data_IF_280893448185
#
_entry.id   IF_280893448185
#
_cell.length_a   1.000
_cell.length_b   1.000
_cell.length_c   1.000
_cell.angle_alpha   90.00
_cell.angle_beta   90.00
_cell.angle_gamma   90.00
#
_symmetry.space_group_name_H-M   'P 1'
#
loop_
_entity.id
_entity.type
_entity.pdbx_description
1 polymer ?
#
# COMPACT_ATOMS: atom_id res chain seq x y z
N UNK A 1 41.32 87.74 -19.08
CA UNK A 1 40.06 87.35 -19.74
C UNK A 1 40.38 86.02 -21.30
N UNK A 2 40.20 84.69 -20.64
CA UNK A 2 40.70 83.74 -21.50
C UNK A 2 42.12 83.68 -21.45
N UNK A 3 42.46 83.16 -20.61
CA UNK A 3 44.02 82.44 -20.20
C UNK A 3 44.18 81.11 -20.45
N UNK A 4 45.13 81.19 -20.58
CA UNK A 4 45.94 79.15 -20.37
C UNK A 4 45.26 78.09 -20.56
N UNK A 5 46.15 77.45 -21.52
CA UNK A 5 47.17 77.05 -22.21
C UNK A 5 48.09 76.78 -20.71
N UNK A 6 48.26 75.03 -21.52
CA UNK A 6 49.26 74.30 -20.34
C UNK A 6 49.48 73.00 -19.78
N UNK A 7 49.82 71.99 -19.80
CA UNK A 7 51.04 71.78 -20.70
C UNK A 7 51.03 70.19 -20.73
N UNK A 8 51.83 69.52 -21.84
CA UNK A 8 52.14 68.61 -22.03
C UNK A 8 53.63 67.42 -20.76
N UNK A 9 53.48 66.33 -20.71
CA UNK A 9 54.68 65.49 -20.95
C UNK A 9 54.50 64.34 -20.53
N UNK A 10 54.93 63.67 -21.62
CA UNK A 10 55.53 62.25 -21.85
C UNK A 10 55.02 61.02 -20.78
N UNK A 11 55.04 60.24 -21.08
CA UNK A 11 55.39 58.46 -20.82
C UNK A 11 54.96 57.52 -20.15
N UNK A 12 54.81 56.52 -20.86
CA UNK A 12 54.43 55.18 -19.72
C UNK A 12 53.81 54.05 -20.80
N UNK A 13 54.48 52.97 -21.13
CA UNK A 13 53.63 52.10 -22.10
C UNK A 13 53.14 51.05 -21.26
N UNK A 14 51.88 50.40 -21.50
CA UNK A 14 51.09 49.53 -20.75
C UNK A 14 49.78 50.10 -20.27
N UNK A 15 48.74 49.71 -20.15
CA UNK A 15 48.27 48.66 -19.78
C UNK A 15 47.27 47.38 -21.53
N UNK A 16 47.83 47.43 -22.13
CA UNK A 16 46.71 46.12 -22.85
C UNK A 16 47.82 44.93 -22.44
N UNK A 17 48.12 44.54 -21.65
CA UNK A 17 48.92 43.47 -21.06
C UNK A 17 48.02 43.03 -19.70
N UNK A 18 46.82 43.60 -19.68
CA UNK A 18 45.99 42.70 -18.78
C UNK A 18 44.61 42.72 -19.06
N UNK A 19 44.42 42.48 -20.38
CA UNK A 19 43.47 41.92 -21.20
C UNK A 19 44.10 40.60 -22.08
N UNK A 20 45.52 40.23 -22.26
CA UNK A 20 46.10 39.27 -22.93
C UNK A 20 46.43 38.08 -21.96
N UNK A 21 47.31 38.61 -20.96
CA UNK A 21 46.88 37.71 -20.09
C UNK A 21 46.27 37.11 -18.71
N UNK A 22 44.44 37.81 -19.38
CA UNK A 22 43.20 37.07 -18.86
C UNK A 22 42.57 36.15 -19.85
N UNK A 23 43.36 36.48 -20.81
CA UNK A 23 42.58 35.50 -21.29
C UNK A 23 43.11 34.24 -22.07
N UNK A 24 44.49 34.25 -21.43
CA UNK A 24 45.56 33.31 -22.01
C UNK A 24 45.82 32.18 -20.30
N UNK A 25 44.96 32.50 -19.03
CA UNK A 25 44.60 31.81 -18.46
C UNK A 25 43.35 31.51 -17.68
N UNK A 26 42.79 31.64 -19.10
CA UNK A 26 41.28 30.52 -19.12
C UNK A 26 41.47 29.01 -20.23
N UNK A 27 42.66 29.12 -20.78
CA UNK A 27 42.71 28.04 -21.59
C UNK A 27 43.94 27.04 -21.41
N UNK A 28 44.28 26.39 -20.13
CA UNK A 28 45.46 25.51 -19.85
C UNK A 28 44.51 25.37 -18.44
N UNK A 29 43.52 24.38 -18.56
CA UNK A 29 43.12 23.53 -17.50
C UNK A 29 41.50 22.64 -17.27
N UNK A 30 41.49 22.58 -19.18
CA UNK A 30 41.30 21.51 -19.35
C UNK A 30 42.07 20.16 -19.43
N UNK A 31 42.45 19.59 -19.08
CA UNK A 31 43.13 18.23 -18.88
C UNK A 31 42.13 17.10 -18.58
N UNK A 32 41.20 17.18 -20.16
CA UNK A 32 40.52 16.33 -20.51
C UNK A 32 41.35 15.25 -20.57
N UNK A 33 41.74 13.90 -19.75
CA UNK A 33 41.84 12.95 -20.25
C UNK A 33 40.69 12.22 -21.04
N UNK A 34 40.92 12.32 -22.51
CA UNK A 34 40.82 12.08 -23.61
C UNK A 34 41.02 10.50 -23.53
N UNK A 35 40.10 9.71 -22.91
CA UNK A 35 40.29 8.78 -22.86
C UNK A 35 39.73 8.01 -23.81
N UNK A 36 40.08 7.48 -24.57
CA UNK A 36 39.45 6.88 -26.28
C UNK A 36 38.21 7.05 -26.18
N UNK A 37 37.31 7.10 -26.90
CA UNK A 37 35.86 6.51 -27.43
C UNK A 37 36.17 4.51 -27.15
N UNK A 38 35.31 4.21 -26.52
CA UNK A 38 35.18 3.10 -26.69
C UNK A 38 35.05 2.52 -28.33
N UNK A 39 35.54 2.04 -28.69
CA UNK A 39 34.97 1.47 -29.93
C UNK A 39 34.04 0.44 -29.57
N UNK A 40 33.08 0.68 -30.89
CA UNK A 40 31.28 -0.29 -30.72
C UNK A 40 31.80 -1.27 -29.96
N UNK A 41 31.61 -1.39 -28.80
CA UNK A 41 31.72 -2.52 -28.06
C UNK A 41 31.89 -3.73 -28.91
N UNK A 42 33.01 -4.32 -28.85
CA UNK A 42 32.37 -6.10 -29.02
C UNK A 42 31.58 -6.29 -28.77
N UNK A 43 30.33 -6.58 -29.68
CA UNK A 43 28.95 -7.62 -29.02
C UNK A 43 29.28 -7.99 -27.53
N UNK A 44 29.09 -7.52 -26.27
CA UNK A 44 28.89 -8.10 -25.21
C UNK A 44 28.50 -9.51 -25.22
N UNK A 45 28.83 -10.54 -25.20
CA UNK A 45 28.19 -11.72 -25.32
C UNK A 45 27.01 -12.03 -24.67
N UNK A 46 26.30 -12.86 -25.48
CA UNK A 46 25.34 -13.47 -24.90
C UNK A 46 25.02 -14.15 -23.39
N UNK A 47 26.12 -13.95 -22.73
CA UNK A 47 26.58 -14.37 -21.13
C UNK A 47 25.67 -13.88 -19.86
N UNK A 48 25.50 -14.60 -19.63
CA UNK A 48 24.65 -14.76 -18.19
C UNK A 48 25.13 -12.70 -17.56
N UNK A 49 24.51 -12.16 -16.57
CA UNK A 49 24.43 -11.46 -15.99
C UNK A 49 24.30 -11.18 -14.80
N UNK A 50 24.64 -10.23 -14.24
CA UNK A 50 24.29 -9.85 -12.20
C UNK A 50 23.23 -8.77 -12.30
N UNK A 51 22.00 -9.03 -11.68
CA UNK A 51 21.75 -7.72 -11.19
C UNK A 51 21.31 -7.55 -9.69
N UNK A 52 20.99 -6.48 -9.20
CA UNK A 52 20.79 -5.97 -8.10
C UNK A 52 19.66 -5.37 -8.09
N UNK A 53 18.92 -5.71 -7.10
CA UNK A 53 17.91 -4.81 -6.93
C UNK A 53 17.14 -3.79 -5.08
N UNK A 54 16.92 -2.87 -5.76
CA UNK A 54 16.22 -1.91 -4.43
C UNK A 54 14.58 -1.96 -4.34
N UNK A 55 14.24 -1.89 -3.20
CA UNK A 55 13.05 -2.65 -2.23
C UNK A 55 12.39 -1.78 -1.53
N UNK A 56 11.58 -1.02 -1.69
CA UNK A 56 10.50 0.10 -0.62
C UNK A 56 9.26 -0.79 -0.61
N UNK A 57 8.47 -0.44 0.35
CA UNK A 57 7.09 -0.59 0.68
C UNK A 57 6.25 0.43 0.07
N UNK A 58 5.23 0.70 -0.91
CA UNK A 58 4.71 1.67 -1.39
C UNK A 58 3.73 2.20 -0.20
N UNK A 59 3.85 3.30 -0.68
CA UNK A 59 2.56 4.61 0.32
C UNK A 59 1.25 3.85 0.37
N UNK A 60 1.06 3.82 1.89
CA UNK A 60 -0.87 3.79 1.82
C UNK A 60 -1.41 4.63 1.28
N UNK A 61 -2.10 4.29 0.16
CA UNK A 61 -3.39 5.09 -0.41
C UNK A 61 -4.60 5.63 0.75
N UNK A 62 -4.17 7.16 0.93
CA UNK A 62 -5.06 7.13 2.12
C UNK A 62 -6.15 8.49 1.84
N UNK A 63 -6.93 8.41 2.08
CA UNK A 63 -8.27 9.14 1.95
C UNK A 63 -8.21 10.36 2.96
N UNK A 64 -7.86 10.60 3.18
CA UNK A 64 -7.69 12.24 4.15
C UNK A 64 -6.49 12.40 5.06
N UNK A 65 -6.32 13.75 5.32
CA UNK A 65 -4.95 14.59 5.64
C UNK A 65 -4.91 14.78 6.96
N UNK A 66 -6.27 14.21 8.11
CA UNK A 66 -6.45 14.73 9.33
C UNK A 66 -5.45 13.08 10.29
N UNK A 67 -4.85 13.77 10.97
CA UNK A 67 -4.05 13.12 11.67
C UNK A 67 -4.77 12.74 12.88
N UNK A 68 -5.24 11.56 13.35
CA UNK A 68 -5.09 10.65 14.49
C UNK A 68 -4.09 11.38 15.69
N UNK A 69 -3.82 11.56 16.87
CA UNK A 69 -3.32 11.93 17.94
C UNK A 69 -3.05 10.27 18.47
N UNK A 70 -2.02 10.29 18.78
CA UNK A 70 -0.98 8.73 19.83
C UNK A 70 -1.23 7.69 19.87
N UNK A 71 -2.59 7.13 18.99
CA UNK A 71 -2.35 5.75 19.09
C UNK A 71 -1.70 5.15 17.63
N UNK A 72 -0.77 6.25 16.95
CA UNK A 72 -0.08 6.13 15.52
C UNK A 72 1.76 5.24 15.15
N UNK A 73 2.21 5.46 16.72
CA UNK A 73 3.75 4.50 16.35
C UNK A 73 3.55 2.92 16.22
N UNK A 74 3.29 2.01 16.11
CA UNK A 74 3.13 0.74 16.78
C UNK A 74 2.70 -0.07 15.29
N UNK A 75 1.67 0.56 14.89
CA UNK A 75 0.90 0.00 13.23
C UNK A 75 1.78 0.34 12.11
N UNK A 76 2.33 1.95 12.21
CA UNK A 76 2.80 2.40 11.04
C UNK A 76 4.32 1.73 10.69
N UNK A 77 5.00 1.11 11.66
CA UNK A 77 6.19 0.47 11.73
C UNK A 77 6.40 -0.74 11.01
N UNK A 78 4.92 -1.90 11.89
CA UNK A 78 4.88 -2.81 11.58
C UNK A 78 4.34 -3.19 10.17
N UNK A 79 3.42 -2.42 9.84
CA UNK A 79 3.11 -2.24 8.22
C UNK A 79 3.51 -2.50 6.89
N UNK A 80 4.75 -1.63 7.21
CA UNK A 80 5.67 -1.22 6.54
C UNK A 80 7.06 -1.85 6.22
N UNK A 81 6.95 -2.80 7.64
CA UNK A 81 8.38 -3.87 7.99
C UNK A 81 8.89 -4.57 6.49
N UNK A 82 9.34 -4.84 5.71
CA UNK A 82 9.81 -6.06 5.28
C UNK A 82 11.12 -6.49 5.98
N UNK A 83 10.41 -7.96 6.27
CA UNK A 83 11.29 -8.52 6.66
C UNK A 83 12.18 -9.76 5.90
N UNK A 84 11.42 -10.44 4.76
CA UNK A 84 12.34 -11.06 3.52
C UNK A 84 11.50 -10.29 2.22
N UNK A 85 12.80 -10.67 1.17
CA UNK A 85 11.86 -10.60 0.23
C UNK A 85 12.46 -11.68 -0.91
N UNK A 86 11.39 -12.25 -1.36
CA UNK A 86 11.58 -13.23 -2.52
C UNK A 86 11.31 -12.41 -4.28
N UNK A 87 12.67 -13.01 -5.01
CA UNK A 87 12.37 -12.41 -6.72
C UNK A 87 11.59 -13.30 -7.17
N UNK A 88 11.47 -14.14 -8.09
CA UNK A 88 10.90 -14.77 -9.45
C UNK A 88 11.19 -14.10 -10.46
N UNK A 89 12.02 -14.29 -11.56
CA UNK A 89 12.07 -13.99 -12.85
C UNK A 89 11.92 -14.80 -13.44
N UNK A 90 10.86 -14.22 -14.61
CA UNK A 90 10.29 -15.72 -15.58
C UNK A 90 10.67 -14.79 -17.21
N UNK A 91 11.27 -15.47 -18.25
CA UNK A 91 10.96 -15.15 -19.37
C UNK A 91 9.80 -15.02 -19.79
N UNK A 92 9.62 -13.60 -20.48
CA UNK A 92 8.65 -13.01 -20.90
C UNK A 92 7.28 -14.01 -21.76
N UNK A 93 8.11 -14.10 -22.79
CA UNK A 93 7.69 -15.43 -24.30
C UNK A 93 7.31 -16.51 -23.47
N UNK A 94 8.39 -17.31 -22.61
CA UNK A 94 7.42 -18.94 -22.37
C UNK A 94 7.15 -19.06 -21.55
N UNK A 95 6.87 -18.08 -19.92
CA UNK A 95 6.74 -18.31 -19.03
C UNK A 95 7.53 -19.19 -17.94
N UNK A 96 8.83 -19.15 -18.56
CA UNK A 96 9.90 -20.63 -17.79
C UNK A 96 10.35 -19.67 -16.30
N UNK A 97 10.39 -19.84 -15.21
CA UNK A 97 11.02 -19.41 -14.25
C UNK A 97 12.92 -19.50 -14.34
N UNK A 98 13.14 -18.61 -14.32
CA UNK A 98 14.98 -18.35 -14.58
C UNK A 98 15.48 -17.99 -13.13
N UNK A 99 15.21 -17.09 -12.56
CA UNK A 99 15.51 -17.17 -10.93
C UNK A 99 13.95 -17.27 -10.22
N UNK A 100 14.33 -17.82 -8.29
CA UNK A 100 13.57 -18.08 -8.00
C UNK A 100 14.29 -17.73 -6.48
N UNK A 101 14.61 -16.83 -5.55
CA UNK A 101 15.70 -16.85 -4.65
C UNK A 101 15.37 -15.51 -3.76
N UNK A 102 15.13 -15.62 -2.40
CA UNK A 102 15.38 -14.62 -1.38
C UNK A 102 16.56 -13.83 -1.57
N UNK A 103 16.08 -12.60 -1.37
CA UNK A 103 16.87 -11.51 -2.12
C UNK A 103 18.09 -11.60 -0.28
N UNK A 104 19.43 -11.72 -0.73
CA UNK A 104 20.17 -11.57 1.05
C UNK A 104 20.69 -9.60 0.89
N UNK A 105 21.11 -9.73 1.70
CA UNK A 105 21.65 -8.32 2.23
C UNK A 105 20.96 -6.86 1.84
N UNK A 106 19.60 -7.19 1.38
CA UNK A 106 18.87 -5.63 0.95
C UNK A 106 18.42 -5.10 1.79
N UNK A 107 18.63 -3.93 1.75
CA UNK A 107 17.81 -2.84 2.85
C UNK A 107 17.06 -2.00 1.95
N UNK A 108 15.56 -1.78 2.79
CA UNK A 108 14.49 -0.92 2.98
C UNK A 108 15.24 0.35 2.30
N UNK A 109 15.05 0.87 0.95
CA UNK A 109 15.47 1.99 0.61
C UNK A 109 14.78 3.32 1.31
N UNK A 110 15.70 4.04 1.88
CA UNK A 110 15.23 5.26 2.36
C UNK A 110 15.66 6.46 0.59
N UNK A 111 16.99 6.53 -0.12
CA UNK A 111 17.01 7.21 -0.33
C UNK A 111 17.29 7.11 -1.92
N UNK A 112 16.75 5.67 -2.81
CA UNK A 112 17.15 4.64 -3.37
C UNK A 112 18.37 4.49 -3.49
N UNK A 113 19.29 3.92 -2.32
CA UNK A 113 20.74 4.33 -2.54
C UNK A 113 21.33 2.31 -2.16
N UNK A 114 20.68 1.73 -1.75
CA UNK A 114 19.80 0.71 -1.27
C UNK A 114 20.03 -0.56 -1.87
N UNK A 115 21.10 -1.55 -2.37
CA UNK A 115 20.83 -2.48 -3.48
C UNK A 115 21.15 -3.88 -2.78
N UNK A 116 20.31 -5.22 -2.86
CA UNK A 116 20.83 -6.28 -2.64
C UNK A 116 22.24 -7.18 -3.50
N UNK A 117 22.42 -7.49 -2.61
CA UNK A 117 23.25 -8.83 -2.98
C UNK A 117 22.77 -9.31 -4.61
N UNK A 118 24.06 -8.98 -5.65
CA UNK A 118 23.27 -9.45 -6.97
C UNK A 118 22.98 -10.61 -7.48
N UNK A 119 22.21 -11.22 -8.18
CA UNK A 119 21.25 -12.18 -8.55
C UNK A 119 21.45 -12.68 -10.20
N UNK A 120 21.99 -14.00 -10.24
CA UNK A 120 22.18 -14.13 -11.74
C UNK A 120 21.29 -14.61 -12.66
N UNK A 121 21.44 -13.86 -14.36
CA UNK A 121 20.14 -13.81 -14.91
C UNK A 121 20.80 -14.35 -16.20
N UNK A 122 20.30 -15.25 -16.80
CA UNK A 122 20.71 -15.84 -18.30
C UNK A 122 20.90 -14.67 -18.90
N UNK A 123 21.57 -14.21 -19.99
CA UNK A 123 22.03 -13.45 -21.01
C UNK A 123 21.27 -13.71 -22.12
N UNK A 124 20.78 -14.85 -22.42
CA UNK A 124 20.14 -15.08 -23.64
C UNK A 124 18.47 -15.07 -24.10
N UNK A 125 17.94 -14.19 -22.72
CA UNK A 125 16.50 -14.40 -22.79
C UNK A 125 16.21 -12.46 -22.93
N UNK A 126 15.34 -12.03 -23.86
CA UNK A 126 15.52 -11.14 -24.75
C UNK A 126 14.23 -10.44 -23.51
N UNK A 127 13.32 -11.15 -23.05
CA UNK A 127 12.43 -9.34 -22.48
C UNK A 127 11.79 -10.85 -20.65
N UNK A 128 11.97 -9.89 -19.65
CA UNK A 128 11.51 -10.74 -18.41
C UNK A 128 10.43 -9.96 -18.16
N UNK A 129 9.60 -11.13 -17.17
CA UNK A 129 8.49 -10.72 -15.85
C UNK A 129 8.95 -10.51 -14.35
N UNK A 130 9.05 -9.81 -13.88
CA UNK A 130 9.22 -9.14 -12.40
C UNK A 130 8.30 -9.57 -11.09
N UNK A 131 8.67 -10.42 -10.78
CA UNK A 131 7.98 -10.42 -9.50
C UNK A 131 8.29 -10.77 -8.26
N UNK A 132 7.90 -10.22 -6.98
CA UNK A 132 8.44 -9.53 -5.88
C UNK A 132 7.36 -10.27 -4.88
N UNK A 133 7.78 -10.78 -3.99
CA UNK A 133 6.97 -10.98 -2.93
C UNK A 133 7.58 -10.87 -1.21
N UNK A 134 7.36 -9.71 -0.75
CA UNK A 134 8.03 -9.31 1.11
C UNK A 134 6.73 -10.36 2.02
N UNK A 135 7.35 -10.48 2.78
CA UNK A 135 7.22 -11.22 4.04
C UNK A 135 6.70 -12.60 3.56
N UNK A 136 7.07 -13.70 2.83
CA UNK A 136 6.35 -14.79 2.29
C UNK A 136 6.29 -15.70 3.99
N UNK A 137 6.85 -15.03 4.91
CA UNK A 137 6.57 -16.10 5.87
C UNK A 137 6.34 -14.96 7.55
N UNK A 138 5.64 -15.24 8.02
CA UNK A 138 4.56 -14.50 9.06
C UNK A 138 3.88 -15.28 9.91
N UNK A 139 3.66 -15.31 11.12
CA UNK A 139 3.26 -15.69 12.01
C UNK A 139 1.37 -16.65 11.30
N UNK A 140 0.62 -15.61 11.18
CA UNK A 140 -0.56 -15.98 10.03
C UNK A 140 -0.12 -16.32 8.67
N UNK A 141 0.80 -16.27 8.04
CA UNK A 141 0.61 -16.70 6.34
C UNK A 141 2.19 -17.13 6.74
N UNK A 142 2.20 -18.31 5.51
CA UNK A 142 3.66 -19.11 5.27
C UNK A 142 3.21 -19.57 3.46
N UNK A 143 4.17 -18.66 2.62
CA UNK A 143 3.91 -18.97 1.51
C UNK A 143 5.45 -19.28 0.68
N UNK A 144 6.22 -19.93 1.49
CA UNK A 144 7.31 -20.55 1.21
C UNK A 144 7.43 -21.93 0.13
N UNK A 145 6.60 -22.61 0.70
CA UNK A 145 6.41 -23.88 -0.11
C UNK A 145 5.54 -24.12 -1.49
N UNK A 146 4.88 -23.03 -1.39
CA UNK A 146 4.33 -22.52 -2.41
C UNK A 146 5.12 -22.33 -3.16
N UNK A 147 5.60 -20.86 -3.20
CA UNK A 147 6.59 -20.00 -4.00
C UNK A 147 8.04 -20.77 -4.28
N UNK A 148 8.28 -21.77 -3.67
CA UNK A 148 9.70 -22.47 -4.14
C UNK A 148 9.13 -23.16 -5.44
N UNK A 149 7.96 -24.18 -5.27
CA UNK A 149 7.52 -24.80 -6.11
C UNK A 149 7.09 -24.55 -7.48
N UNK A 150 7.19 -23.21 -7.71
CA UNK A 150 6.70 -21.91 -9.08
C UNK A 150 7.88 -22.01 -9.79
N UNK A 151 7.88 -23.25 -10.93
CA UNK A 151 8.60 -22.96 -12.06
C UNK A 151 8.23 -22.87 -13.55
N UNK A 152 6.91 -22.33 -13.65
CA UNK A 152 5.97 -21.26 -14.88
C UNK A 152 5.01 -20.65 -14.34
N UNK A 153 5.03 -19.10 -15.21
CA UNK A 153 4.48 -18.14 -14.86
C UNK A 153 2.96 -17.99 -14.26
N UNK A 154 1.91 -19.20 -14.90
CA UNK A 154 0.96 -19.14 -14.91
C UNK A 154 0.38 -20.02 -13.35
N UNK A 155 1.36 -20.58 -12.96
CA UNK A 155 1.29 -20.98 -11.72
C UNK A 155 1.05 -20.30 -10.55
N UNK A 156 1.24 -18.59 -10.74
CA UNK A 156 1.50 -17.72 -9.25
C UNK A 156 -0.33 -17.32 -9.88
N UNK A 157 -1.28 -17.66 -10.72
CA UNK A 157 -2.61 -17.40 -11.30
C UNK A 157 -3.04 -18.50 -10.86
N UNK A 158 -2.84 -19.61 -10.53
CA UNK A 158 -3.53 -21.43 -10.54
C UNK A 158 -3.10 -22.07 -9.56
N UNK A 159 -1.84 -21.82 -8.72
CA UNK A 159 -1.98 -22.13 -7.53
C UNK A 159 -2.85 -22.41 -6.37
N UNK A 160 -3.58 -22.74 -5.98
CA UNK A 160 -4.37 -22.70 -4.72
C UNK A 160 -3.66 -21.81 -3.61
N UNK A 161 -2.50 -22.61 -3.36
CA UNK A 161 -1.65 -22.10 -2.29
C UNK A 161 -1.05 -20.26 -2.77
N UNK A 162 -1.28 -19.91 -3.74
CA UNK A 162 -1.30 -18.38 -4.11
C UNK A 162 -2.09 -17.69 -4.22
N UNK A 163 -3.38 -18.08 -4.69
CA UNK A 163 -4.67 -17.60 -5.57
C UNK A 163 -6.01 -17.74 -4.19
N UNK A 164 -5.62 -18.37 -3.59
CA UNK A 164 -6.79 -18.91 -2.47
C UNK A 164 -5.95 -19.10 -0.93
N UNK A 165 -5.51 -17.77 -0.63
CA UNK A 165 -4.92 -17.82 0.49
C UNK A 165 -5.95 -17.24 2.04
N UNK A 166 -5.77 -18.24 2.80
CA UNK A 166 -7.13 -17.95 3.57
C UNK A 166 -6.94 -17.21 4.53
N UNK A 167 -7.84 -16.24 4.34
CA UNK A 167 -7.45 -14.70 5.33
C UNK A 167 -7.64 -15.08 6.42
N UNK A 168 -7.26 -14.54 7.62
CA UNK A 168 -7.35 -14.47 9.33
C UNK A 168 -7.89 -13.34 9.54
N UNK A 169 -8.80 -13.45 10.10
CA UNK A 169 -9.75 -12.24 10.52
C UNK A 169 -9.28 -11.21 11.85
N UNK A 170 -8.49 -12.20 12.61
CA UNK A 170 -7.84 -11.80 13.77
C UNK A 170 -6.40 -11.03 13.81
N UNK A 171 -6.19 -11.46 12.19
CA UNK A 171 -4.56 -10.74 11.97
C UNK A 171 -4.65 -9.09 12.16
N UNK A 172 -3.04 -8.60 12.74
CA UNK A 172 -3.42 -7.49 12.96
C UNK A 172 -1.31 -7.20 12.64
N UNK A 173 -0.99 -6.57 12.36
CA UNK A 173 0.28 -6.67 11.89
C UNK A 173 1.60 -6.41 13.18
N UNK A 174 2.03 -6.84 13.75
CA UNK A 174 2.93 -6.97 14.76
C UNK A 174 4.70 -7.14 14.48
N UNK A 175 5.29 -6.29 14.66
CA UNK A 175 6.68 -6.41 14.97
C UNK A 175 6.36 -7.37 15.93
N UNK A 176 7.86 -8.38 15.95
CA UNK A 176 8.33 -9.49 17.04
C UNK A 176 10.03 -9.63 16.96
N UNK A 177 9.95 -10.65 17.72
CA UNK A 177 11.54 -11.36 17.84
C UNK A 177 11.30 -12.65 17.94
N UNK A 178 11.66 -13.59 17.29
CA UNK A 178 11.89 -15.04 18.02
C UNK A 178 10.87 -15.88 17.53
N UNK A 179 10.39 -15.41 15.92
CA UNK A 179 9.21 -15.75 15.40
C UNK A 179 7.54 -15.16 15.71
N UNK A 180 7.73 -14.67 16.11
CA UNK A 180 6.40 -13.76 17.09
C UNK A 180 5.45 -12.90 15.93
N UNK A 181 6.78 -12.65 14.88
CA UNK A 181 6.61 -11.21 13.84
C UNK A 181 5.11 -11.71 12.87
N UNK A 182 4.46 -10.82 12.96
CA UNK A 182 2.80 -10.84 11.90
C UNK A 182 2.77 -10.04 11.04
N UNK A 183 3.91 -10.18 10.01
CA UNK A 183 3.86 -8.94 9.08
C UNK A 183 3.00 -9.41 7.69
N UNK A 184 2.46 -8.13 7.29
CA UNK A 184 1.79 -8.19 5.55
C UNK A 184 2.63 -8.73 4.54
N UNK A 185 1.75 -10.05 3.86
CA UNK A 185 2.45 -9.90 2.58
C UNK A 185 2.66 -9.49 2.07
N UNK A 186 3.50 -8.58 0.97
CA UNK A 186 3.44 -7.40 -0.20
C UNK A 186 4.24 -8.10 -1.18
N UNK A 187 3.46 -7.70 -2.40
CA UNK A 187 3.72 -8.41 -3.71
C UNK A 187 4.40 -6.80 -4.82
N UNK A 188 4.75 -6.85 -5.69
CA UNK A 188 5.23 -6.49 -7.20
C UNK A 188 5.59 -6.68 -7.92
N UNK A 189 4.97 -6.25 -9.33
CA UNK A 189 5.01 -7.21 -10.76
C UNK A 189 5.62 -6.45 -11.88
N UNK A 190 6.49 -6.27 -12.55
CA UNK A 190 6.81 -5.73 -13.78
C UNK A 190 6.97 -6.58 -14.95
N UNK A 191 6.23 -6.32 -16.00
CA UNK A 191 6.27 -7.17 -17.03
C UNK A 191 7.14 -6.28 -18.44
N UNK A 192 6.95 -7.53 -19.15
CA UNK A 192 8.38 -7.29 -20.42
C UNK A 192 9.23 -6.41 -20.29
N UNK A 193 10.00 -6.56 -19.28
CA UNK A 193 11.12 -5.40 -19.29
C UNK A 193 12.07 -5.96 -19.93
N UNK A 194 12.43 -5.28 -21.13
CA UNK A 194 13.20 -5.74 -22.06
C UNK A 194 15.38 -6.00 -21.21
N UNK A 195 15.58 -7.01 -21.95
CA UNK A 195 17.36 -6.48 -21.97
C UNK A 195 18.13 -5.51 -22.11
N UNK A 196 17.64 -4.88 -23.37
CA UNK A 196 18.31 -3.62 -23.28
C UNK A 196 18.16 -2.75 -22.44
N UNK A 197 16.33 -2.58 -22.00
CA UNK A 197 16.09 -1.69 -20.54
C UNK A 197 17.21 -2.18 -19.57
N UNK A 198 17.33 -3.00 -19.43
CA UNK A 198 18.10 -3.71 -17.78
C UNK A 198 19.68 -3.30 -18.52
N UNK A 199 19.90 -3.46 -19.66
CA UNK A 199 21.33 -3.11 -19.91
C UNK A 199 21.91 -1.42 -20.10
N UNK A 200 20.38 -0.53 -20.59
CA UNK A 200 20.38 0.71 -20.50
C UNK A 200 20.49 1.33 -18.34
N UNK A 201 20.72 -0.14 -17.77
CA UNK A 201 20.98 0.42 -16.06
C UNK A 201 21.86 1.30 -16.19
N UNK A 202 22.05 1.24 -14.24
CA UNK A 202 23.36 1.95 -13.72
C UNK A 202 24.24 0.28 -13.81
N UNK A 203 25.46 0.07 -13.89
CA UNK A 203 26.64 -1.14 -13.65
C UNK A 203 27.08 -1.25 -14.64
N UNK A 204 27.38 -2.65 -15.02
CA UNK A 204 28.15 -3.09 -16.22
C UNK A 204 27.43 -4.82 -16.30
N UNK A 205 27.31 -5.04 -14.84
CA UNK A 205 26.02 -6.59 -15.11
C UNK A 205 27.22 -7.63 -15.12
N UNK A 206 28.45 -7.50 -14.28
CA UNK A 206 29.26 -8.26 -13.41
C UNK A 206 29.00 -8.69 -11.76
N UNK A 207 29.64 -9.29 -11.06
CA UNK A 207 28.97 -9.71 -10.17
C UNK A 207 29.81 -8.33 -9.72
N UNK A 208 31.06 -7.85 -9.55
CA UNK A 208 31.62 -6.74 -8.50
C UNK A 208 30.53 -5.63 -9.09
N UNK A 209 30.10 -5.62 -10.32
CA UNK A 209 29.37 -4.26 -10.86
C UNK A 209 28.41 -4.50 -11.63
N UNK A 210 26.78 -5.22 -10.68
CA UNK A 210 25.63 -5.87 -11.51
C UNK A 210 25.35 -4.72 -12.13
N UNK A 211 24.03 -4.78 -13.08
CA UNK A 211 23.51 -3.76 -13.10
C UNK A 211 22.22 -3.56 -11.88
N UNK A 212 22.02 -2.62 -11.66
CA UNK A 212 20.91 -2.06 -10.78
C UNK A 212 19.26 -1.90 -11.00
N UNK A 213 18.56 -2.75 -10.60
CA UNK A 213 17.27 -2.82 -11.29
C UNK A 213 16.64 -1.52 -10.58
N UNK A 214 15.81 -0.41 -11.49
CA UNK A 214 15.25 0.74 -10.75
C UNK A 214 13.67 0.26 -11.71
N UNK A 215 12.28 0.27 -11.44
CA UNK A 215 11.39 -0.25 -11.76
C UNK A 215 11.27 1.72 -12.43
N UNK A 216 10.78 1.70 -14.07
CA UNK A 216 10.45 2.55 -14.55
C UNK A 216 8.87 2.85 -14.42
N UNK A 217 8.60 3.72 -13.74
CA UNK A 217 7.13 4.20 -13.22
C UNK A 217 7.11 5.75 -13.84
N UNK A 218 6.01 5.99 -14.55
CA UNK A 218 5.78 7.35 -15.23
C UNK A 218 7.37 8.10 -15.60
N UNK A 219 8.24 7.69 -16.19
CA UNK A 219 9.64 7.53 -16.51
C UNK A 219 10.23 8.37 -15.21
N UNK A 220 10.26 8.06 -14.33
CA UNK A 220 11.39 8.17 -13.30
C UNK A 220 11.88 6.48 -12.89
N UNK A 221 13.06 6.76 -12.20
CA UNK A 221 13.56 5.58 -11.89
C UNK A 221 13.46 5.28 -10.36
N UNK A 222 12.95 4.02 -10.08
CA UNK A 222 12.50 4.18 -8.43
C UNK A 222 12.68 2.76 -7.94
N UNK A 223 12.89 2.08 -6.83
CA UNK A 223 13.33 0.93 -6.23
C UNK A 223 11.73 0.65 -7.16
N UNK A 224 11.92 -1.05 -6.25
CA UNK A 224 10.65 -1.67 -6.51
C UNK A 224 9.78 -1.48 -5.85
N UNK A 225 8.35 -1.46 -5.73
CA UNK A 225 7.34 -0.70 -4.95
C UNK A 225 6.50 -1.74 -4.78
N UNK A 226 6.80 -2.25 -3.23
CA UNK A 226 6.00 -3.30 -2.31
C UNK A 226 4.69 -2.99 -2.24
N UNK A 227 3.46 -3.58 -2.33
CA UNK A 227 1.94 -2.97 -2.36
C UNK A 227 1.22 -4.38 -1.06
N UNK A 228 0.91 -3.85 -0.42
CA UNK A 228 0.02 -5.05 0.98
C UNK A 228 -0.53 -5.36 -0.06
N UNK A 229 -0.78 -6.71 0.60
CA UNK A 229 -1.98 -7.31 0.11
C UNK A 229 -3.32 -7.54 0.92
N UNK A 230 -3.57 -7.01 1.84
CA UNK A 230 -4.49 -6.48 2.47
C UNK A 230 -4.64 -4.99 2.76
N UNK A 231 -6.25 -4.45 3.06
CA UNK A 231 -6.69 -2.85 2.68
C UNK A 231 -6.71 -2.99 4.27
N UNK A 232 -6.06 -1.68 4.91
CA UNK A 232 -6.70 -1.43 6.62
C UNK A 232 -8.01 -0.17 6.36
N UNK A 233 -8.54 -1.17 7.27
CA UNK A 233 -9.91 0.07 7.56
C UNK A 233 -9.94 0.56 9.34
N UNK A 234 -9.77 1.75 9.39
CA UNK A 234 -9.93 2.34 10.89
C UNK A 234 -11.26 2.28 10.90
N UNK A 235 -11.75 2.27 12.47
CA UNK A 235 -13.72 2.49 12.61
C UNK A 235 -13.59 3.41 13.75
N UNK A 236 -13.81 4.95 13.61
CA UNK A 236 -14.27 5.43 14.71
C UNK A 236 -15.69 5.55 14.75
N UNK A 237 -16.16 5.02 16.51
CA UNK A 237 -17.64 5.71 16.49
C UNK A 237 -17.52 6.88 17.58
N UNK A 238 -17.58 8.10 16.97
CA UNK A 238 -17.23 9.15 18.25
C UNK A 238 -18.13 9.67 19.20
N UNK A 239 -18.10 10.16 20.36
CA UNK A 239 -18.86 10.92 21.41
C UNK A 239 -19.47 9.67 22.27
N UNK A 240 -19.38 8.17 22.52
CA UNK A 240 -19.80 7.64 23.16
C UNK A 240 -19.50 7.95 24.73
N UNK A 241 -20.88 7.84 25.43
CA UNK A 241 -21.11 8.23 26.23
C UNK A 241 -21.51 7.11 27.43
N UNK A 242 -20.08 6.56 28.68
CA UNK A 242 -19.64 5.75 29.19
C UNK A 242 -19.95 6.17 30.64
N UNK A 243 -20.98 7.17 30.77
CA UNK A 243 -21.40 7.43 32.38
C UNK A 243 -22.57 8.29 32.09
N UNK A 244 -23.74 7.76 32.16
CA UNK A 244 -25.10 8.54 32.66
C UNK A 244 -25.14 8.82 33.87
N UNK A 245 -25.77 10.40 34.03
CA UNK A 245 -26.73 10.35 35.51
C UNK A 245 -28.23 10.04 34.64
N UNK A 246 -28.75 8.62 34.61
CA UNK A 246 -29.95 8.52 34.38
C UNK A 246 -31.49 9.94 34.41
N UNK A 247 -31.40 9.92 33.41
CA UNK A 247 -32.89 11.35 33.77
C UNK A 247 -32.17 12.81 33.12
N UNK A 248 -30.54 12.70 33.01
CA UNK A 248 -30.28 14.48 32.35
C UNK A 248 -30.63 14.24 30.71
N UNK A 249 -31.21 15.30 30.37
CA UNK A 249 -31.94 15.66 29.39
C UNK A 249 -30.74 15.71 28.15
N UNK A 250 -29.67 15.90 28.43
CA UNK A 250 -28.27 16.01 27.13
C UNK A 250 -28.27 14.73 27.21
N UNK A 251 -28.08 13.88 28.36
CA UNK A 251 -27.81 12.75 28.06
C UNK A 251 -28.70 11.60 26.77
N UNK A 252 -29.71 11.46 27.00
CA UNK A 252 -31.46 11.56 26.36
C UNK A 252 -31.54 11.87 24.84
N UNK A 253 -30.39 13.08 24.97
CA UNK A 253 -30.34 13.22 22.96
C UNK A 253 -29.60 12.32 22.31
N UNK A 254 -28.34 11.54 23.39
CA UNK A 254 -27.48 11.12 22.79
C UNK A 254 -28.00 9.09 22.85
N UNK A 255 -27.13 8.23 21.96
CA UNK A 255 -27.20 6.68 22.66
C UNK A 255 -26.37 6.35 23.78
N UNK A 256 -26.83 6.75 24.96
CA UNK A 256 -25.83 6.12 25.90
C UNK A 256 -25.45 3.99 25.79
N UNK A 257 -24.24 3.77 26.27
CA UNK A 257 -23.38 2.51 26.06
C UNK A 257 -24.43 1.96 27.39
N UNK A 258 -24.91 2.97 28.21
CA UNK A 258 -25.56 2.60 29.76
C UNK A 258 -27.00 1.88 29.08
N UNK A 259 -27.72 2.55 28.19
CA UNK A 259 -28.84 2.09 27.43
C UNK A 259 -28.75 0.88 26.74
N UNK A 260 -27.06 0.14 26.44
CA UNK A 260 -27.30 -0.69 25.53
C UNK A 260 -26.91 -1.76 26.20
N UNK A 261 -28.05 -3.38 26.21
CA UNK A 261 -27.92 -4.38 26.86
C UNK A 261 -26.75 -5.27 26.19
N UNK A 262 -26.71 -5.75 25.18
CA UNK A 262 -26.19 -6.23 23.93
C UNK A 262 -25.48 -5.18 22.79
N UNK A 263 -24.27 -5.15 22.69
CA UNK A 263 -23.52 -5.06 21.36
C UNK A 263 -22.63 -5.78 20.35
N UNK A 264 -22.71 -5.52 19.40
CA UNK A 264 -21.72 -6.36 18.10
C UNK A 264 -21.23 -5.74 16.72
N UNK A 265 -20.46 -5.37 16.88
CA UNK A 265 -19.68 -5.06 15.69
C UNK A 265 -19.14 -6.10 14.72
N UNK A 266 -19.59 -6.11 13.70
CA UNK A 266 -19.37 -6.78 12.38
C UNK A 266 -18.89 -6.44 11.16
N UNK A 267 -17.98 -7.21 10.26
CA UNK A 267 -17.61 -7.19 9.19
C UNK A 267 -18.58 -8.12 8.23
N UNK A 268 -19.23 -8.11 7.08
CA UNK A 268 -19.83 -8.23 6.39
C UNK A 268 -19.77 -8.35 4.54
N UNK A 269 -20.01 -9.34 4.26
CA UNK A 269 -19.33 -9.68 2.37
C UNK A 269 -18.02 -10.11 2.23
N UNK A 270 -17.45 -10.31 3.43
CA UNK A 270 -16.09 -10.58 3.40
C UNK A 270 -15.26 -11.49 2.60
N UNK A 271 -14.25 -11.91 1.73
CA UNK A 271 -13.58 -12.72 0.89
C UNK A 271 -12.99 -14.09 1.80
N UNK A 272 -13.33 -15.52 1.73
CA UNK A 272 -12.99 -16.06 2.98
C UNK A 272 -11.31 -15.76 2.19
N UNK A 273 -11.21 -15.57 1.19
CA UNK A 273 -9.37 -16.26 0.43
C UNK A 273 -9.19 -14.69 -0.12
N UNK A 274 -7.65 -14.37 -0.40
CA UNK A 274 -7.12 -13.81 -1.56
C UNK A 274 -5.98 -14.67 -1.80
N UNK A 275 -5.73 -13.50 -3.21
CA UNK A 275 -4.42 -13.75 -4.01
C UNK A 275 -3.54 -12.61 -4.09
N UNK A 276 -2.00 -13.24 -3.99
CA UNK A 276 -1.41 -12.33 -4.01
C UNK A 276 -1.02 -11.97 -5.08
N UNK A 277 -1.42 -12.40 -6.72
CA UNK A 277 -0.78 -11.46 -7.72
C UNK A 277 -1.86 -11.24 -8.84
N UNK A 278 -3.03 -12.27 -8.33
CA UNK A 278 -4.65 -11.76 -9.10
C UNK A 278 -5.17 -10.64 -8.88
N UNK A 279 -4.58 -9.42 -9.29
CA UNK A 279 -5.14 -8.24 -8.55
C UNK A 279 -5.24 -7.49 -9.96
N UNK A 280 -6.24 -6.83 -10.02
CA UNK A 280 -6.68 -5.87 -11.16
C UNK A 280 -5.65 -4.64 -10.68
N UNK A 281 -4.77 -4.29 -10.01
CA UNK A 281 -3.61 -3.46 -9.30
C UNK A 281 -2.55 -3.86 -10.82
N UNK A 282 -2.09 -4.80 -11.33
CA UNK A 282 -0.97 -5.43 -11.62
C UNK A 282 -1.18 -5.95 -13.25
N UNK A 283 -2.78 -6.14 -13.43
CA UNK A 283 -3.04 -6.30 -14.98
C UNK A 283 -4.56 -6.02 -15.34
N UNK A 284 -4.72 -4.85 -15.93
CA UNK A 284 -5.81 -4.33 -16.15
C UNK A 284 -6.54 -4.58 -17.24
N UNK A 285 -6.00 -5.09 -18.62
CA UNK A 285 -6.42 -5.62 -19.94
C UNK A 285 -6.45 -7.22 -19.74
N UNK A 286 -5.84 -7.92 -18.84
CA UNK A 286 -5.92 -9.41 -18.61
C UNK A 286 -7.04 -10.03 -17.65
N UNK A 287 -7.75 -8.95 -17.20
CA UNK A 287 -8.85 -9.46 -16.27
C UNK A 287 -10.09 -10.64 -16.37
N UNK A 288 -10.26 -10.18 -17.92
CA UNK A 288 -11.22 -10.99 -18.89
C UNK A 288 -10.69 -12.16 -19.24
N UNK A 289 -9.22 -12.26 -19.18
CA UNK A 289 -9.06 -13.39 -19.34
C UNK A 289 -9.19 -14.83 -18.60
N UNK A 290 -9.40 -16.17 -19.59
CA UNK A 290 -9.91 -16.89 -18.93
C UNK A 290 -8.46 -17.64 -18.11
N UNK A 291 -7.57 -16.98 -17.78
CA UNK A 291 -6.13 -17.38 -16.94
C UNK A 291 -6.89 -16.66 -15.60
N UNK A 292 -7.81 -15.70 -15.58
CA UNK A 292 -7.91 -15.30 -14.03
C UNK A 292 -9.80 -15.35 -14.49
N UNK A 293 -10.36 -16.20 -14.99
CA UNK A 293 -11.90 -16.66 -14.69
C UNK A 293 -12.79 -17.37 -13.26
N UNK A 294 -11.90 -18.27 -12.63
CA UNK A 294 -11.46 -18.78 -11.61
C UNK A 294 -12.02 -17.57 -10.37
N UNK A 295 -10.87 -16.70 -10.16
CA UNK A 295 -10.66 -15.37 -9.60
C UNK A 295 -11.47 -14.57 -9.86
N UNK A 296 -12.20 -13.78 -10.48
CA UNK A 296 -12.78 -12.79 -11.35
C UNK A 296 -14.83 -13.23 -10.77
N UNK A 297 -14.74 -14.39 -10.58
CA UNK A 297 -15.84 -14.81 -10.18
C UNK A 297 -16.43 -14.45 -8.61
N UNK A 298 -15.13 -14.50 -7.80
CA UNK A 298 -15.07 -14.26 -6.16
C UNK A 298 -14.83 -13.05 -6.39
N UNK A 299 -14.22 -12.01 -7.03
CA UNK A 299 -14.39 -10.47 -6.82
C UNK A 299 -15.70 -9.88 -7.28
N UNK A 300 -16.01 -10.42 -8.37
CA UNK A 300 -17.42 -9.61 -9.29
C UNK A 300 -18.87 -9.72 -9.34
N UNK A 301 -18.81 -11.37 -8.56
CA UNK A 301 -20.52 -12.07 -9.12
C UNK A 301 -20.89 -12.73 -8.34
N UNK A 302 -20.12 -13.68 -7.31
CA UNK A 302 -20.14 -14.34 -6.13
C UNK A 302 -20.41 -14.17 -4.33
N UNK A 303 -20.85 -12.95 -4.95
CA UNK A 303 -21.51 -12.71 -2.93
C UNK A 303 -21.69 -13.60 -2.01
N UNK A 304 -22.61 -14.98 -2.44
CA UNK A 304 -23.54 -15.82 -1.95
C UNK A 304 -22.87 -17.14 -1.35
N UNK A 305 -21.69 -17.44 -2.27
CA UNK A 305 -20.93 -18.53 -2.34
C UNK A 305 -19.50 -18.88 -1.86
N UNK A 306 -18.85 -17.69 -1.00
CA UNK A 306 -18.01 -17.50 -0.75
C UNK A 306 -17.65 -15.90 0.61
N UNK A 307 -18.66 -15.92 0.52
CA UNK A 307 -18.57 -14.63 2.02
C UNK A 307 -18.43 -15.42 3.02
N UNK A 308 -18.06 -14.51 4.38
CA UNK A 308 -18.35 -14.92 5.84
C UNK A 308 -19.21 -13.46 6.58
N UNK A 309 -19.30 -13.56 7.70
CA UNK A 309 -19.78 -12.51 8.72
C UNK A 309 -18.34 -12.81 9.75
N UNK A 310 -18.15 -11.45 9.91
CA UNK A 310 -16.92 -11.67 10.89
C UNK A 310 -16.98 -10.79 12.07
N UNK A 311 -17.31 -11.15 13.30
CA UNK A 311 -17.27 -10.46 14.33
C UNK A 311 -16.35 -9.27 14.53
N UNK A 312 -16.11 -8.37 14.68
CA UNK A 312 -15.25 -7.48 15.23
C UNK A 312 -14.78 -7.65 16.69
N UNK A 313 -16.00 -7.15 17.53
CA UNK A 313 -15.88 -6.69 18.81
C UNK A 313 -17.82 -7.63 19.38
N UNK A 314 -17.68 -8.23 20.53
CA UNK A 314 -19.01 -8.93 20.71
C UNK A 314 -19.00 -8.38 22.68
N UNK A 315 -17.53 -8.17 23.08
CA UNK A 315 -16.95 -8.37 24.28
C UNK A 315 -17.28 -7.18 24.98
N UNK A 316 -19.12 -6.75 25.45
CA UNK A 316 -19.09 -5.43 26.09
C UNK A 316 -18.29 -4.59 26.79
N UNK A 317 -17.49 -5.87 27.72
CA UNK A 317 -16.30 -5.28 28.67
C UNK A 317 -14.70 -4.81 27.69
N UNK A 318 -14.33 -5.81 26.81
CA UNK A 318 -13.57 -4.97 25.88
C UNK A 318 -13.56 -3.96 24.88
N UNK A 319 -14.78 -3.21 24.78
CA UNK A 319 -15.47 -2.58 24.58
C UNK A 319 -15.39 -1.07 25.74
N UNK A 320 -15.70 -1.59 26.79
CA UNK A 320 -15.55 -0.66 27.67
C UNK A 320 -14.11 -0.27 28.23
N UNK A 321 -13.72 -1.52 28.50
CA UNK A 321 -11.62 -1.02 28.12
C UNK A 321 -11.06 -0.23 27.40
N UNK A 322 -11.18 -0.63 25.81
CA UNK A 322 -10.86 0.42 24.61
C UNK A 322 -11.12 1.77 24.95
N UNK A 323 -12.80 1.82 25.15
CA UNK A 323 -13.02 3.16 25.33
C UNK A 323 -12.47 3.86 25.94
N UNK A 324 -12.31 3.24 27.49
CA UNK A 324 -11.57 4.05 28.62
C UNK A 324 -10.09 4.92 28.34
N UNK A 325 -9.32 3.81 27.52
CA UNK A 325 -7.87 4.08 27.54
C UNK A 325 -7.82 5.49 26.16
N UNK A 326 -8.62 6.14 25.89
CA UNK A 326 -8.90 7.03 24.53
C UNK A 326 -8.81 8.85 25.70
N UNK A 327 -8.52 8.54 26.86
CA UNK A 327 -8.37 9.61 27.66
C UNK A 327 -7.49 10.46 27.92
N UNK A 328 -7.34 12.09 27.47
CA UNK A 328 -6.71 12.76 27.32
C UNK A 328 -6.80 13.38 29.16
N UNK A 329 -5.63 13.23 30.42
CA UNK A 329 -6.25 13.99 31.37
C UNK A 329 -6.66 15.21 31.83
N UNK A 330 -8.17 14.94 32.20
CA UNK A 330 -8.59 16.20 32.85
C UNK A 330 -9.50 15.57 34.33
N UNK A 331 -9.20 15.78 35.32
CA UNK A 331 -10.15 15.43 36.28
C UNK A 331 -11.41 16.73 36.14
N UNK A 332 -12.84 15.12 35.61
CA UNK A 332 -14.12 15.92 35.42
C UNK A 332 -14.60 16.26 36.83
N UNK A 333 -15.41 17.12 37.01
CA UNK A 333 -16.37 17.25 38.44
C UNK A 333 -17.35 16.04 38.06
N UNK A 334 -17.97 16.04 39.87
CA UNK A 334 -19.11 14.60 39.72
C UNK A 334 -20.56 15.42 39.14
N UNK A 335 -20.24 14.67 38.35
CA UNK A 335 -21.76 15.36 37.43
C UNK A 335 -21.67 15.23 36.21
N UNK A 336 -20.33 15.54 35.22
CA UNK A 336 -20.14 15.79 34.02
C UNK A 336 -20.51 14.15 33.24
N UNK A 337 -21.15 14.30 32.18
CA UNK A 337 -20.80 13.47 31.31
C UNK A 337 -19.84 12.92 30.61
N UNK A 338 -19.07 11.77 30.20
CA UNK A 338 -18.12 11.80 29.81
C UNK A 338 -18.01 11.14 28.88
N UNK A 339 -17.83 11.63 27.44
CA UNK A 339 -17.74 10.91 26.03
C UNK A 339 -16.71 10.22 25.89
N UNK A 340 -16.07 9.70 25.20
CA UNK A 340 -14.84 8.72 24.52
C UNK A 340 -15.38 8.04 22.89
N UNK A 341 -14.22 8.12 21.91
CA UNK A 341 -14.10 7.81 21.08
C UNK A 341 -14.01 6.49 20.95
N UNK A 342 -14.83 5.55 20.19
CA UNK A 342 -14.03 4.05 20.31
C UNK A 342 -13.72 4.18 19.01
N UNK A 343 -12.16 3.07 19.08
CA UNK A 343 -11.32 2.76 18.10
C UNK A 343 -11.03 1.52 17.66
N UNK A 344 -11.34 1.12 16.32
CA UNK A 344 -10.26 0.09 16.35
C UNK A 344 -9.78 0.04 14.95
N UNK A 345 -8.89 -1.03 14.36
CA UNK A 345 -8.62 -1.19 13.61
C UNK A 345 -8.42 -2.59 12.62
N UNK A 346 -8.78 -2.94 11.37
CA UNK A 346 -9.02 -4.38 11.19
C UNK A 346 -8.30 -4.25 9.79
N UNK A 347 -7.97 -5.30 9.89
CA UNK A 347 -6.96 -5.76 7.99
C UNK A 347 -7.75 -6.99 7.14
N UNK A 348 -8.37 -6.62 5.85
CA UNK A 348 -8.80 -7.03 5.05
C UNK A 348 -8.78 -7.28 3.95
N UNK A 349 -8.76 -8.68 3.36
CA UNK A 349 -8.48 -8.88 1.93
C UNK A 349 -9.27 -7.76 0.62
N UNK A 350 -8.61 -8.11 0.01
CA UNK A 350 -9.26 -7.22 -1.60
C UNK A 350 -10.45 -7.63 -2.27
N UNK A 351 -11.44 -6.90 -2.75
CA UNK A 351 -12.56 -6.90 -3.19
C UNK A 351 -12.78 -5.97 -3.95
N UNK A 352 -12.91 -6.46 -5.09
CA UNK A 352 -12.96 -5.40 -6.35
C UNK A 352 -14.56 -5.51 -7.41
N UNK A 353 -14.99 -4.57 -6.81
CA UNK A 353 -16.44 -4.66 -7.29
C UNK A 353 -16.37 -3.86 -9.06
N UNK A 354 -17.05 -4.23 -10.08
CA UNK A 354 -17.55 -3.81 -11.16
C UNK A 354 -18.53 -3.03 -10.98
N UNK A 355 -18.32 -1.58 -11.82
CA UNK A 355 -19.30 -0.50 -11.86
C UNK A 355 -20.15 -0.96 -12.99
N UNK A 356 -21.18 -1.14 -12.24
CA UNK A 356 -22.07 -0.99 -13.85
C UNK A 356 -22.94 -0.21 -14.04
N UNK A 357 -23.38 0.26 -15.10
CA UNK A 357 -24.86 1.17 -15.80
C UNK A 357 -26.45 1.12 -14.79
N UNK A 358 -26.42 -0.15 -14.53
CA UNK A 358 -27.76 -0.27 -13.52
C UNK A 358 -27.45 0.06 -12.47
N UNK A 359 -26.46 0.47 -11.44
CA UNK A 359 -26.07 0.22 -9.95
C UNK A 359 -26.89 1.49 -9.40
N UNK A 360 -27.10 2.65 -10.45
CA UNK A 360 -27.93 4.11 -10.19
C UNK A 360 -29.93 3.58 -9.52
N UNK A 361 -30.06 2.43 -9.52
CA UNK A 361 -30.99 2.08 -9.82
C UNK A 361 -31.67 0.88 -8.40
N UNK A 362 -30.19 0.39 -7.89
CA UNK A 362 -30.00 -0.49 -6.97
C UNK A 362 -29.87 0.03 -5.91
N UNK A 363 -30.64 -0.81 -4.54
CA UNK A 363 -30.23 -0.64 -3.33
C UNK A 363 -28.81 -0.25 -2.82
N UNK A 364 -28.32 0.72 -2.34
CA UNK A 364 -26.92 0.81 -1.89
C UNK A 364 -26.11 -0.26 -1.20
N UNK A 365 -27.33 -1.51 -0.33
CA UNK A 365 -26.96 -2.19 0.94
C UNK A 365 -26.34 -3.54 -0.23
N UNK A 366 -26.80 -3.53 -1.38
CA UNK A 366 -26.92 -4.86 -2.19
C UNK A 366 -25.58 -4.24 -3.36
N UNK A 367 -24.45 -3.13 -3.37
CA UNK A 367 -24.02 -2.55 -4.04
C UNK A 367 -22.24 -2.72 -3.42
N UNK A 368 -22.72 -2.95 -2.29
CA UNK A 368 -21.19 -3.08 -1.11
C UNK A 368 -20.71 -4.26 -1.34
N UNK A 369 -19.46 -4.04 -1.68
CA UNK A 369 -18.46 -5.47 -1.41
C UNK A 369 -18.27 -5.79 -0.39
N UNK A 370 -18.20 -4.66 0.41
CA UNK A 370 -17.94 -4.85 2.12
C UNK A 370 -18.54 -3.97 2.86
N UNK A 371 -19.02 -4.04 4.06
CA UNK A 371 -19.75 -3.33 5.03
C UNK A 371 -19.55 -3.50 6.48
N UNK A 372 -18.91 -2.56 7.08
CA UNK A 372 -19.49 -2.55 9.06
C UNK A 372 -21.08 -2.74 9.24
N UNK A 373 -21.54 -3.84 10.03
CA UNK A 373 -22.68 -3.92 10.56
C UNK A 373 -22.81 -3.25 11.70
N UNK A 374 -23.15 -2.91 12.34
CA UNK A 374 -23.89 -2.34 14.09
C UNK A 374 -24.78 -2.66 14.46
N UNK A 375 -24.88 -4.12 15.77
CA UNK A 375 -26.23 -4.50 15.93
C UNK A 375 -26.37 -4.03 17.16
N UNK A 376 -27.06 -3.85 17.94
CA UNK A 376 -27.58 -3.64 19.18
C UNK A 376 -28.58 -3.74 19.78
N UNK A 377 -28.72 -4.08 21.13
CA UNK A 377 -30.03 -4.23 21.82
C UNK A 377 -30.03 -3.26 23.21
N UNK A 378 -31.13 -2.41 23.62
CA UNK A 378 -31.22 -1.95 24.11
C UNK A 378 -32.09 -1.88 25.57
N UNK A 379 -32.21 -1.42 26.62
CA UNK A 379 -32.90 -1.60 27.93
C UNK A 379 -33.81 -0.87 27.90
N UNK A 380 -34.69 -0.96 28.86
CA UNK A 380 -36.07 -0.25 29.12
C UNK A 380 -35.74 1.52 29.64
N UNK A 381 -34.83 1.46 29.89
CA UNK A 381 -34.31 2.94 30.13
C UNK A 381 -34.15 3.89 29.11
N UNK A 382 -34.06 3.22 27.88
CA UNK A 382 -33.87 3.88 26.70
C UNK A 382 -34.30 5.34 26.74
N UNK A 383 -34.15 6.43 26.35
CA UNK A 383 -34.40 7.44 26.35
C UNK A 383 -35.49 7.75 25.11
N UNK A 384 -34.98 7.01 23.67
CA UNK A 384 -35.61 7.07 22.70
C UNK A 384 -36.74 6.38 22.64
N UNK A 385 -36.98 5.47 23.87
CA UNK A 385 -38.19 4.53 23.27
C UNK A 385 -38.26 3.23 22.76
N UNK A 386 -36.74 2.64 21.93
CA UNK A 386 -36.99 2.29 21.10
C UNK A 386 -37.47 0.68 21.53
N UNK A 387 -37.40 -0.36 20.71
CA UNK A 387 -38.13 -1.43 21.10
C UNK A 387 -37.27 -2.72 21.56
N UNK A 388 -36.85 -2.48 23.13
CA UNK A 388 -36.32 -3.25 24.15
C UNK A 388 -36.03 -4.86 23.82
N UNK A 389 -36.94 -5.91 22.82
CA UNK A 389 -36.77 -6.91 22.52
C UNK A 389 -36.60 -6.93 21.20
N UNK A 390 -35.82 -6.54 20.74
CA UNK A 390 -35.41 -6.23 19.16
C UNK A 390 -34.16 -6.04 19.06
N UNK A 391 -33.18 -6.57 18.32
CA UNK A 391 -31.93 -5.92 17.61
C UNK A 391 -31.93 -4.88 16.78
N UNK A 392 -31.73 -3.70 17.11
CA UNK A 392 -31.37 -2.48 16.14
C UNK A 392 -30.01 -3.07 15.09
N UNK A 393 -30.57 -2.75 13.72
CA UNK A 393 -28.83 -2.87 13.04
C UNK A 393 -28.96 -1.65 12.21
N UNK A 394 -27.69 -1.06 12.25
CA UNK A 394 -27.41 0.33 11.12
C UNK A 394 -25.94 -0.83 9.86
N UNK A 395 -25.93 -0.58 8.80
CA UNK A 395 -25.47 -0.41 8.04
C UNK A 395 -24.03 0.33 7.43
N UNK A 396 -22.72 0.35 7.43
CA UNK A 396 -22.32 1.16 6.83
C UNK A 396 -20.93 0.67 6.08
N UNK A 397 -21.33 1.15 4.78
CA UNK A 397 -20.43 0.76 3.61
C UNK A 397 -19.05 1.08 3.79
N UNK A 398 -17.99 0.47 3.04
CA UNK A 398 -16.96 0.94 2.76
C UNK A 398 -16.94 1.51 1.22
N UNK A 399 -16.92 3.39 1.42
CA UNK A 399 -16.42 3.16 0.16
C UNK A 399 -15.09 4.18 -0.01
N UNK A 400 -14.98 4.21 -1.36
CA UNK A 400 -13.78 4.72 -2.01
C UNK A 400 -14.04 5.88 -3.02
N UNK A 401 -13.16 6.91 -3.16
CA UNK A 401 -13.43 8.28 -4.00
C UNK A 401 -12.88 7.85 -5.35
N UNK A 402 -11.85 7.19 -5.28
CA UNK A 402 -11.06 6.75 -6.62
C UNK A 402 -11.19 7.98 -7.49
N UNK A 403 -10.84 8.80 -6.91
CA UNK A 403 -10.45 10.24 -7.93
C UNK A 403 -9.47 10.99 -7.67
N UNK A 404 -9.00 10.64 -6.44
CA UNK A 404 -7.38 11.03 -6.31
C UNK A 404 -6.78 9.90 -6.51
N UNK A 405 -6.62 8.42 -7.09
CA UNK A 405 -6.44 7.37 -7.63
C UNK A 405 -5.48 7.49 -8.78
N UNK A 406 -5.24 8.43 -9.00
CA UNK A 406 -4.55 8.42 -10.56
C UNK A 406 -3.14 8.09 -10.87
N UNK A 407 -2.23 7.48 -10.20
CA UNK A 407 -1.06 6.85 -10.21
C UNK A 407 -1.14 6.00 -9.77
N UNK A 408 -0.34 4.96 -9.96
CA UNK A 408 0.17 3.64 -9.17
C UNK A 408 1.04 4.47 -7.62
N UNK A 409 1.20 5.94 -7.48
CA UNK A 409 1.85 6.24 -6.02
C UNK A 409 0.65 6.62 -5.51
N UNK A 410 -0.68 6.82 -6.20
CA UNK A 410 -2.06 7.04 -5.36
C UNK A 410 -2.97 6.00 -5.55
N UNK A 411 -2.66 4.82 -5.98
CA UNK A 411 -3.38 3.62 -6.11
C UNK A 411 -4.03 3.50 -7.06
N UNK A 412 -4.00 3.62 -8.16
CA UNK A 412 -4.63 3.10 -9.80
C UNK A 412 -4.61 2.01 -10.02
N UNK A 413 -5.54 1.45 -10.72
CA UNK A 413 -5.82 -0.14 -10.37
C UNK A 413 -5.54 -0.17 -12.33
N UNK A 414 -6.39 0.06 -13.08
CA UNK A 414 -6.39 0.51 -14.46
C UNK A 414 -6.39 1.57 -15.14
N UNK A 415 -6.66 1.92 -16.33
CA UNK A 415 -6.81 2.98 -17.19
C UNK A 415 -8.14 3.96 -16.38
N UNK A 416 -7.24 5.26 -15.37
CA UNK A 416 -7.88 6.10 -14.51
C UNK A 416 -9.07 5.31 -13.56
N UNK A 417 -8.56 3.94 -13.35
CA UNK A 417 -9.63 3.10 -12.49
C UNK A 417 -11.09 2.95 -12.95
N UNK A 418 -11.16 2.53 -14.22
CA UNK A 418 -12.49 2.47 -15.19
C UNK A 418 -13.11 1.39 -14.85
N UNK A 419 -14.48 1.40 -14.73
CA UNK A 419 -14.94 0.24 -14.31
C UNK A 419 -14.99 -0.83 -12.53
N UNK A 420 -14.20 0.46 -11.86
CA UNK A 420 -13.96 0.07 -10.50
C UNK A 420 -15.04 0.88 -10.04
N UNK A 421 -16.18 0.01 -9.16
CA UNK A 421 -16.88 0.83 -8.28
C UNK A 421 -16.66 1.38 -6.80
N UNK A 422 -17.17 2.44 -6.75
CA UNK A 422 -16.81 2.83 -5.23
C UNK A 422 -17.00 2.33 -4.20
N UNK A 423 -17.96 1.28 -4.57
CA UNK A 423 -18.16 0.17 -2.96
C UNK A 423 -16.80 -0.98 -3.16
N UNK A 424 -15.79 -1.09 -3.90
CA UNK A 424 -14.72 -1.51 -3.83
C UNK A 424 -14.06 -1.33 -2.80
N UNK A 425 -13.71 -2.51 -2.15
CA UNK A 425 -12.15 -2.45 -0.64
C UNK A 425 -10.99 -2.98 -1.71
N UNK A 426 -10.16 -2.01 -1.98
CA UNK A 426 -8.77 -2.07 -2.99
C UNK A 426 -8.02 -2.20 -1.62
N UNK A 427 -7.14 -3.33 -1.99
CA UNK A 427 -5.62 -3.61 -1.05
C UNK A 427 -4.34 -2.26 -1.21
N UNK A 428 -3.75 -2.54 -0.19
CA UNK A 428 -2.69 -1.25 -0.09
C UNK A 428 -3.52 0.02 0.31
N UNK A 429 -4.78 -0.02 0.59
CA UNK A 429 -5.52 1.38 0.90
C UNK A 429 -6.01 1.45 2.39
N UNK A 430 -5.96 2.91 3.02
CA UNK A 430 -6.63 3.14 4.33
C UNK A 430 -7.80 3.84 3.96
N UNK A 431 -8.88 3.27 4.65
CA UNK A 431 -10.37 3.51 4.61
C UNK A 431 -10.57 3.89 6.53
N UNK A 432 -11.15 5.30 6.60
CA UNK A 432 -11.92 5.79 7.31
C UNK A 432 -13.31 5.68 7.56
N UNK A 433 -13.57 4.69 8.21
CA UNK A 433 -15.39 4.45 8.69
C UNK A 433 -15.39 5.50 9.75
N UNK A 434 -16.08 6.66 9.99
CA UNK A 434 -16.61 7.14 10.95
C UNK A 434 -18.58 6.87 11.34
N UNK A 435 -18.31 6.58 12.43
CA UNK A 435 -19.99 6.02 12.70
C UNK A 435 -20.73 6.94 13.70
N UNK A 436 -21.17 8.20 12.99
CA UNK A 436 -21.94 9.20 13.83
C UNK A 436 -23.20 8.34 14.41
N UNK A 437 -24.19 7.40 14.07
CA UNK A 437 -25.50 7.60 14.62
C UNK A 437 -25.57 6.18 14.30
N UNK A 438 -25.80 5.43 15.97
CA UNK A 438 -26.20 4.40 16.45
C UNK A 438 -27.69 4.04 16.03
N UNK A 439 -28.19 5.50 15.52
CA UNK A 439 -29.89 4.70 15.48
C UNK A 439 -30.19 3.68 13.76
N UNK A 440 -31.05 3.07 14.01
CA UNK A 440 -31.08 2.42 13.14
C UNK A 440 -31.78 3.13 11.63
N UNK A 441 -31.49 2.57 10.15
CA UNK A 441 -31.82 3.30 9.41
C UNK A 441 -33.10 2.18 8.73
#
# INVERSE_FOLDING_TARGET
>A
MLKNKGYNVQGGILPLLMWILLSTLLLTGLTSCIQRDPSPNPAVGQGDFYLSMSVAPQPTFKKETVPLPDLKQTPDEAENKVASVRVLIFNHTTGQCLVNQLLEDYRISKDNASWSRPVLIPGDVKSFDFYFVANEVSKSYNLTTALLGVTQLWQLYTLPALTHIAWQPEFFPKTGSNGEEDLIPMTAVYHNITLQEIKAMLGRGTEQNPYHFLATNNSRRNPVRLTRALARIDIQIPELIINSVLGDSTSDEILLFDYIDDFELSLYNVPRYFALFASRYYEANQWTASLYDPISSNYYFNMQNGENCYYIEQDMNKIRRNMASTKGSGISAIGEIKMTDYFTTIYVPEFIRQSNATDTNMDPARLQAMKIQLTFKVNENDPKSRNTNTYQRSNHPIIDSLIDRTSELTGQLANNNSGVSKYSVIRNTKYRIIIHELDPQ
#
